data_IF_400346642839
#
_entry.id   IF_400346642839
#
_cell.length_a   1.000
_cell.length_b   1.000
_cell.length_c   1.000
_cell.angle_alpha   90.00
_cell.angle_beta   90.00
_cell.angle_gamma   90.00
#
_symmetry.space_group_name_H-M   'P 1'
#
loop_
_entity.id
_entity.type
_entity.pdbx_description
1 polymer ?
#
# COMPACT_ATOMS: atom_id res chain seq x y z
N UNK A 1 17.32 -12.55 -6.31
CA UNK A 1 17.14 -11.16 -5.83
C UNK A 1 15.57 -11.10 -6.10
N UNK A 2 15.31 -10.88 -5.37
CA UNK A 2 13.49 -10.76 -4.96
C UNK A 2 13.12 -9.69 -5.18
N UNK A 3 11.75 -9.35 -5.96
CA UNK A 3 11.46 -8.09 -5.93
C UNK A 3 10.04 -7.76 -5.07
N UNK A 4 8.93 -6.68 -4.49
CA UNK A 4 8.15 -6.47 -3.63
C UNK A 4 7.59 -6.05 -4.32
N UNK A 5 6.10 -6.73 -4.25
CA UNK A 5 4.83 -5.95 -5.66
C UNK A 5 3.85 -5.26 -4.27
N UNK A 6 3.75 -4.00 -4.69
CA UNK A 6 2.73 -3.17 -3.82
C UNK A 6 1.48 -2.80 -4.84
N UNK A 7 0.34 -3.15 -4.19
CA UNK A 7 -0.88 -2.97 -4.75
C UNK A 7 -1.25 -1.55 -3.52
N UNK A 8 -1.20 -0.21 -5.00
CA UNK A 8 -1.68 0.49 -4.27
C UNK A 8 -3.74 0.59 -4.92
N UNK A 9 -4.22 0.90 -3.89
CA UNK A 9 -5.87 1.22 -3.95
C UNK A 9 -6.40 2.46 -4.03
N UNK A 10 -6.83 3.41 -4.50
CA UNK A 10 -7.12 4.88 -3.93
C UNK A 10 -8.26 4.99 -5.31
N UNK A 11 -8.75 6.71 -4.79
CA UNK A 11 -9.70 7.22 -6.00
C UNK A 11 -10.87 6.66 -5.70
N UNK A 12 -11.35 5.50 -4.98
CA UNK A 12 -12.76 5.27 -4.45
C UNK A 12 -13.22 5.94 -4.06
N UNK A 13 -14.75 5.61 -3.35
CA UNK A 13 -15.65 5.99 -1.87
C UNK A 13 -15.28 4.84 -1.06
N UNK A 14 -14.53 4.87 -0.14
CA UNK A 14 -14.48 4.18 1.36
C UNK A 14 -15.25 3.92 1.65
N UNK A 15 -16.35 3.01 1.73
CA UNK A 15 -17.69 2.89 2.18
C UNK A 15 -17.13 1.98 3.49
N UNK A 16 -16.28 1.32 3.76
CA UNK A 16 -15.89 0.63 4.85
C UNK A 16 -13.75 0.14 4.47
N UNK A 17 -13.52 -0.49 5.74
CA UNK A 17 -12.65 -0.86 5.16
C UNK A 17 -12.80 -2.53 4.38
N UNK A 18 -13.59 -3.02 4.55
CA UNK A 18 -13.71 -4.39 3.92
C UNK A 18 -14.65 -3.83 2.29
N UNK A 19 -15.48 -2.75 2.40
CA UNK A 19 -15.97 -2.29 1.23
C UNK A 19 -15.72 -1.17 0.62
N UNK A 20 -15.50 -1.14 -0.78
CA UNK A 20 -14.50 0.03 -1.14
C UNK A 20 -15.12 -0.24 -3.14
N UNK A 21 -16.00 0.60 -3.35
CA UNK A 21 -16.38 1.14 -4.64
C UNK A 21 -15.80 1.56 -5.87
N UNK A 22 -15.79 1.79 -7.20
CA UNK A 22 -15.17 2.60 -7.87
C UNK A 22 -13.58 3.00 -7.63
N UNK A 23 -12.79 2.13 -7.11
CA UNK A 23 -11.41 2.38 -6.92
C UNK A 23 -10.20 2.60 -8.13
N UNK A 24 -9.24 2.49 -8.23
CA UNK A 24 -8.54 2.45 -9.33
C UNK A 24 -7.54 1.66 -8.64
N UNK A 25 -7.09 0.56 -9.00
CA UNK A 25 -5.61 0.21 -8.47
C UNK A 25 -4.55 0.14 -9.48
N UNK A 26 -3.15 0.54 -8.50
CA UNK A 26 -2.14 0.91 -9.51
C UNK A 26 -0.89 -0.02 -8.67
N UNK A 27 -0.37 -0.27 -9.64
CA UNK A 27 1.05 -1.72 -9.14
C UNK A 27 2.21 -0.51 -8.68
N UNK A 28 2.97 -1.03 -7.94
CA UNK A 28 4.80 -0.25 -7.83
C UNK A 28 5.16 -1.41 -7.42
N UNK A 29 6.19 -1.48 -8.11
CA UNK A 29 7.47 -3.07 -8.31
C UNK A 29 8.51 -1.87 -7.89
N UNK A 30 8.80 -2.42 -6.60
CA UNK A 30 10.29 -2.22 -5.79
C UNK A 30 10.87 -3.71 -5.86
N UNK A 31 12.26 -2.99 -5.71
CA UNK A 31 13.91 -4.00 -5.30
C UNK A 31 13.46 -4.62 -4.24
N UNK A 32 14.36 -5.52 -3.76
CA UNK A 32 14.38 -5.76 -2.23
C UNK A 32 15.19 -4.73 -1.22
N UNK A 33 16.27 -4.50 -2.52
CA UNK A 33 17.37 -3.44 -2.27
C UNK A 33 16.59 -2.05 -2.05
N UNK A 34 14.97 -1.88 -2.21
CA UNK A 34 14.54 -0.37 -2.03
C UNK A 34 14.70 -0.20 -1.24
N UNK A 35 14.47 1.47 -0.80
CA UNK A 35 14.34 2.31 0.45
C UNK A 35 13.58 2.72 1.16
N UNK A 36 12.73 3.52 2.09
CA UNK A 36 11.40 3.96 2.67
C UNK A 36 11.26 5.44 1.25
N UNK A 37 12.62 5.85 0.93
CA UNK A 37 12.14 7.42 -0.14
C UNK A 37 11.74 6.56 -1.44
N UNK A 38 12.46 5.65 -2.00
CA UNK A 38 11.60 5.00 -3.04
C UNK A 38 10.29 4.42 -3.16
N UNK A 39 9.92 4.11 -2.23
CA UNK A 39 8.58 3.61 -1.54
C UNK A 39 7.26 4.81 -1.45
N UNK A 40 7.81 5.90 -0.72
CA UNK A 40 7.39 7.47 -0.97
C UNK A 40 7.16 7.93 -2.51
N UNK A 41 8.53 7.91 -2.95
CA UNK A 41 8.35 7.95 -4.38
C UNK A 41 7.50 7.82 -5.18
N UNK A 42 6.77 6.16 -5.09
CA UNK A 42 6.25 5.15 -5.96
C UNK A 42 4.93 5.80 -5.63
N UNK A 43 4.65 5.74 -4.51
CA UNK A 43 3.02 5.85 -4.22
C UNK A 43 2.74 7.48 -4.64
N UNK A 44 3.81 8.69 -4.20
CA UNK A 44 3.47 9.87 -4.53
C UNK A 44 3.30 10.28 -6.24
N UNK A 45 4.05 9.70 -7.04
CA UNK A 45 4.13 9.56 -8.23
C UNK A 45 2.53 8.87 -8.87
N UNK A 46 2.27 7.34 -8.18
CA UNK A 46 0.54 6.90 -8.73
C UNK A 46 -0.58 8.28 -8.41
N UNK A 47 -0.38 8.84 -7.26
CA UNK A 47 -1.16 9.38 -6.42
C UNK A 47 -0.90 11.21 -6.77
N UNK A 48 -0.04 11.20 -8.07
CA UNK A 48 -0.29 12.50 -8.38
C UNK A 48 0.45 14.08 -7.25
N UNK A 49 0.50 13.42 -6.43
CA UNK A 49 1.02 14.27 -5.07
C UNK A 49 2.45 14.74 -4.67
N UNK A 50 2.48 15.84 -4.63
CA UNK A 50 4.03 16.70 -4.10
C UNK A 50 4.26 16.81 -3.02
N UNK A 51 5.08 15.61 -2.84
CA UNK A 51 5.68 15.09 -0.99
C UNK A 51 7.20 16.48 -0.71
N UNK A 52 7.36 17.30 -1.93
CA UNK A 52 8.07 18.23 -1.12
C UNK A 52 8.25 19.07 -0.03
N UNK A 53 7.07 19.36 0.29
CA UNK A 53 6.09 20.23 0.56
C UNK A 53 5.43 19.51 1.89
N UNK A 54 5.02 17.91 1.98
CA UNK A 54 4.55 17.24 3.28
C UNK A 54 4.98 15.85 3.30
N UNK A 55 5.33 15.83 4.47
CA UNK A 55 5.90 14.63 4.68
C UNK A 55 4.54 13.20 4.67
N UNK A 56 4.36 12.45 3.85
CA UNK A 56 4.30 11.45 4.21
C UNK A 56 4.80 10.39 5.03
N UNK A 57 3.68 9.67 5.69
CA UNK A 57 3.54 8.74 6.92
C UNK A 57 3.31 7.49 6.47
N UNK A 58 3.63 6.43 6.57
CA UNK A 58 3.05 4.75 6.01
C UNK A 58 3.33 4.25 7.36
N UNK A 59 1.87 3.77 7.49
CA UNK A 59 2.17 2.84 8.64
C UNK A 59 1.59 1.49 8.10
N UNK A 60 2.14 0.38 8.89
CA UNK A 60 1.30 -0.84 8.58
C UNK A 60 0.42 -1.63 9.70
N UNK A 61 0.09 -2.10 9.75
CA UNK A 61 -1.26 -3.01 10.37
C UNK A 61 -0.39 -4.55 10.10
N UNK A 62 0.26 -4.75 11.45
CA UNK A 62 0.78 -6.01 11.53
C UNK A 62 -0.17 -7.33 12.62
N UNK A 63 -1.25 -6.86 11.83
CA UNK A 63 -2.31 -8.47 12.10
C UNK A 63 -1.30 -9.65 11.70
N UNK A 64 -1.31 -10.31 12.90
CA UNK A 64 -0.17 -11.75 12.42
C UNK A 64 -1.46 -12.56 12.10
N UNK A 65 -1.70 -13.16 10.91
CA UNK A 65 -3.10 -14.00 10.67
C UNK A 65 -2.45 -15.23 10.99
N UNK A 66 -2.93 -15.53 12.51
CA UNK A 66 -2.70 -17.12 13.33
C UNK A 66 -3.91 -17.77 12.53
N UNK A 67 -3.61 -18.69 12.13
CA UNK A 67 -4.02 -20.11 11.37
C UNK A 67 -4.34 -20.87 12.86
N UNK A 68 -5.49 -20.10 13.24
CA UNK A 68 -5.43 -21.30 14.68
C UNK A 68 -6.90 -21.86 14.24
N UNK A 69 -6.47 -22.81 13.30
CA UNK A 69 -7.00 -24.16 13.20
C UNK A 69 -7.07 -24.80 14.32
N UNK A 70 -8.81 -24.58 14.84
CA UNK A 70 -9.45 -25.82 15.29
C UNK A 70 -10.58 -25.59 15.12
N UNK A 71 -10.89 -27.01 14.29
CA UNK A 71 -11.96 -27.24 14.25
C UNK A 71 -12.58 -27.83 15.55
N UNK A 72 -14.04 -27.79 15.95
CA UNK A 72 -14.49 -28.36 16.78
C UNK A 72 -15.97 -28.27 16.02
#
# INVERSE_FOLDING_TARGET
>A
MANITILLRHSGSWISVSDCTNYRIDGILLRETATYNDLVDGISTQLGINCSRKRMEIRYDGRQCNSDGNSK
#
